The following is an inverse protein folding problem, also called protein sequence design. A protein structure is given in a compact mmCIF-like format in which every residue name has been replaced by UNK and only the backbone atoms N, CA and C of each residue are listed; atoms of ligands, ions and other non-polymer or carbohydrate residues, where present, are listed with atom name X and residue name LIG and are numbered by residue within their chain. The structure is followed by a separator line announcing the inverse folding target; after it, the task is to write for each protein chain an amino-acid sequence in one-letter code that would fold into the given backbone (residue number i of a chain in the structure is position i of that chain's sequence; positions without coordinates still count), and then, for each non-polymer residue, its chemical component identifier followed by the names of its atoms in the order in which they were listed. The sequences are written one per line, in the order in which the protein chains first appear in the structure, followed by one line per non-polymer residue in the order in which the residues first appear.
data_IF_211695400267
#
_entry.id   IF_211695400267
#
_cell.length_a   1.000
_cell.length_b   1.000
_cell.length_c   1.000
_cell.angle_alpha   90.00
_cell.angle_beta   90.00
_cell.angle_gamma   90.00
#
_symmetry.space_group_name_H-M   'P 1'
#
loop_
_entity.id
_entity.type
_entity.pdbx_description
1 polymer ?
#
# COMPACT_ATOMS: atom_id res chain seq x y z
N UNK A 1 -5.13 -12.91 13.87
CA UNK A 1 -4.45 -14.73 13.21
C UNK A 1 -3.90 -14.60 12.02
N UNK A 2 -2.65 -14.89 11.65
CA UNK A 2 -1.91 -14.36 10.12
C UNK A 2 -1.58 -13.49 9.92
N UNK A 3 -0.89 -12.65 11.27
CA UNK A 3 -0.40 -10.94 10.65
C UNK A 3 0.76 -11.39 9.62
N UNK A 4 1.84 -11.74 10.59
CA UNK A 4 3.09 -12.64 10.08
C UNK A 4 3.31 -12.86 8.64
N UNK A 5 2.11 -14.06 8.12
CA UNK A 5 2.14 -14.48 6.66
C UNK A 5 1.60 -13.48 5.84
N UNK A 6 0.41 -12.67 6.50
CA UNK A 6 0.11 -11.60 5.45
C UNK A 6 0.26 -10.36 5.31
N UNK A 7 0.62 -9.19 6.90
CA UNK A 7 1.48 -8.13 6.61
C UNK A 7 3.11 -8.02 6.21
N UNK A 8 4.20 -9.19 7.03
CA UNK A 8 5.18 -9.27 6.77
C UNK A 8 6.22 -8.26 7.53
N UNK A 9 5.19 -7.34 8.32
CA UNK A 9 5.88 -6.30 8.90
C UNK A 9 6.08 -6.70 10.68
N UNK A 10 6.90 -6.04 11.42
CA UNK A 10 6.71 -6.81 12.94
C UNK A 10 5.38 -5.55 13.44
N UNK A 11 4.34 -6.92 14.44
CA UNK A 11 3.69 -6.31 14.50
C UNK A 11 4.04 -5.15 15.33
N UNK A 12 5.13 -5.14 16.25
CA UNK A 12 5.61 -3.84 17.18
C UNK A 12 5.48 -2.30 16.82
N UNK A 13 5.41 -2.36 15.25
CA UNK A 13 5.33 -1.10 14.28
C UNK A 13 3.61 -0.73 14.42
N UNK A 14 2.70 -1.99 14.89
CA UNK A 14 1.10 -1.39 14.66
C UNK A 14 0.71 -1.74 15.78
N UNK A 15 1.31 -2.75 16.47
CA UNK A 15 0.50 -3.54 17.85
C UNK A 15 -0.64 -2.43 18.56
N UNK A 16 0.66 -1.27 19.14
CA UNK A 16 0.12 -0.60 20.01
C UNK A 16 -0.62 0.55 19.64
N UNK A 17 -0.85 0.80 18.26
CA UNK A 17 -2.25 1.43 17.40
C UNK A 17 -3.13 0.92 17.25
N UNK A 18 -3.28 -0.23 17.04
CA UNK A 18 -4.72 -1.34 16.63
C UNK A 18 -4.96 -1.72 18.06
N UNK A 19 -4.22 -1.41 19.22
CA UNK A 19 -4.63 -1.84 20.50
C UNK A 19 -5.50 -0.90 20.80
N UNK A 20 -4.55 0.39 20.87
CA UNK A 20 -5.51 1.63 21.63
C UNK A 20 -6.94 1.81 20.43
N UNK A 21 -7.03 1.63 19.05
CA UNK A 21 -7.85 1.80 18.35
C UNK A 21 -9.64 0.84 19.15
N UNK A 22 -8.71 -0.52 19.40
CA UNK A 22 -9.85 -1.16 19.59
C UNK A 22 -10.03 -1.35 21.06
N UNK A 23 -9.36 -0.78 21.78
CA UNK A 23 -9.60 -0.50 23.46
C UNK A 23 -10.58 0.95 23.32
N UNK A 24 -10.16 1.63 22.45
CA UNK A 24 -11.36 2.93 22.52
C UNK A 24 -12.53 2.32 21.60
N UNK A 25 -12.78 1.42 21.40
CA UNK A 25 -14.33 0.92 20.70
C UNK A 25 -13.89 0.91 19.40
N UNK A 26 -13.26 0.95 18.39
CA UNK A 26 -13.21 1.03 17.11
C UNK A 26 -13.53 -0.49 16.79
N UNK A 27 -13.55 -0.93 15.65
CA UNK A 27 -13.68 -2.09 14.92
C UNK A 27 -12.56 -2.03 13.92
N UNK A 28 -11.97 -3.05 13.58
CA UNK A 28 -10.74 -3.36 12.22
C UNK A 28 -11.75 -3.71 11.27
N UNK A 29 -11.33 -3.29 9.99
CA UNK A 29 -11.86 -3.71 9.02
C UNK A 29 -10.70 -4.10 8.07
N UNK A 30 -10.46 -5.21 7.56
CA UNK A 30 -9.74 -5.89 6.75
C UNK A 30 -10.29 -4.79 5.63
N UNK A 31 -9.69 -3.82 4.88
CA UNK A 31 -9.76 -2.81 3.53
C UNK A 31 -9.00 -3.31 2.10
N UNK A 32 -7.72 -4.23 2.38
CA UNK A 32 -7.35 -4.59 1.25
C UNK A 32 -7.95 -5.73 0.64
N UNK A 33 -6.75 -6.02 -0.56
CA UNK A 33 -7.51 -6.75 -1.45
C UNK A 33 -6.70 -8.39 -1.00
N UNK A 34 -7.05 -9.50 -1.34
CA UNK A 34 -6.81 -10.87 -0.89
C UNK A 34 -5.10 -10.62 -1.52
N UNK A 35 -3.98 -11.07 -0.32
CA UNK A 35 -2.72 -11.07 -0.89
C UNK A 35 -2.72 -12.69 -2.25
N UNK A 36 -3.69 -13.40 -2.18
CA UNK A 36 -3.47 -14.42 -3.36
C UNK A 36 -4.01 -13.54 -4.71
N UNK A 37 -4.81 -12.91 -4.65
CA UNK A 37 -5.50 -12.17 -5.59
C UNK A 37 -4.02 -11.76 -6.37
N UNK A 38 -3.83 -10.25 -5.49
CA UNK A 38 -2.55 -9.33 -5.97
C UNK A 38 -1.56 -10.60 -6.70
N UNK A 39 -1.16 -11.50 -5.63
CA UNK A 39 -0.15 -12.00 -6.45
C UNK A 39 -0.22 -12.88 -7.71
N UNK A 40 -1.62 -13.44 -7.35
CA UNK A 40 -1.73 -13.83 -8.90
C UNK A 40 -1.62 -13.26 -9.99
N UNK A 41 -2.82 -12.44 -10.04
CA UNK A 41 -2.89 -10.72 -11.24
C UNK A 41 -1.15 -10.46 -11.29
N UNK A 42 0.12 -10.51 -10.14
CA UNK A 42 0.96 -9.67 -10.67
C UNK A 42 2.05 -10.69 -11.34
N UNK A 43 1.70 -12.10 -11.62
CA UNK A 43 2.35 -12.98 -11.76
C UNK A 43 1.65 -13.81 -13.49
N UNK A 44 0.38 -13.78 -13.19
CA UNK A 44 -0.64 -14.03 -14.63
C UNK A 44 -1.45 -13.17 -15.20
N UNK A 45 -1.23 -12.08 -14.72
CA UNK A 45 -1.84 -10.90 -15.20
C UNK A 45 -3.89 -11.07 -14.69
N UNK A 46 -4.53 -9.79 -15.41
CA UNK A 46 -5.37 -10.02 -14.10
C UNK A 46 -7.09 -10.74 -15.11
N UNK A 47 -6.88 -11.46 -16.24
CA UNK A 47 -7.29 -12.23 -17.00
C UNK A 47 -7.53 -13.08 -16.47
N UNK A 48 -5.98 -14.02 -15.32
CA UNK A 48 -6.24 -14.93 -14.73
C UNK A 48 -7.44 -15.24 -13.47
N UNK A 49 -7.52 -14.13 -13.34
CA UNK A 49 -8.36 -14.00 -12.55
C UNK A 49 -10.13 -15.22 -12.76
N UNK A 50 -10.67 -16.22 -11.79
CA UNK A 50 -11.77 -16.77 -12.13
C UNK A 50 -13.01 -16.01 -11.81
N UNK A 51 -14.17 -16.34 -12.06
CA UNK A 51 -15.57 -15.42 -11.98
C UNK A 51 -15.85 -15.02 -10.06
N UNK A 52 -15.05 -16.03 -9.74
CA UNK A 52 -15.62 -15.51 -8.27
C UNK A 52 -14.53 -14.86 -7.53
N UNK A 53 -13.16 -14.51 -8.25
CA UNK A 53 -11.79 -13.50 -7.97
C UNK A 53 -12.28 -13.05 -8.42
N UNK A 54 -12.80 -12.24 -9.40
CA UNK A 54 -13.45 -11.06 -10.11
C UNK A 54 -14.26 -10.58 -9.38
N UNK A 55 -14.98 -10.81 -9.03
CA UNK A 55 -16.23 -10.82 -7.98
C UNK A 55 -16.20 -9.83 -6.53
N UNK A 56 -14.54 -10.51 -6.10
CA UNK A 56 -13.83 -9.27 -5.06
C UNK A 56 -13.00 -8.23 -5.54
N UNK A 57 -12.88 -7.97 -6.65
CA UNK A 57 -12.53 -7.02 -7.24
C UNK A 57 -13.12 -5.93 -7.85
N UNK A 58 -13.59 -4.99 -7.09
CA UNK A 58 -14.14 -3.35 -7.66
C UNK A 58 -14.01 -3.14 -8.63
N UNK A 59 -14.70 -2.14 -9.33
CA UNK A 59 -14.39 -1.39 -10.52
C UNK A 59 -12.97 -0.65 -10.45
N UNK A 60 -12.29 -1.17 -11.65
CA UNK A 60 -10.91 -0.93 -12.24
C UNK A 60 -10.46 0.46 -12.81
N UNK A 61 -9.98 1.70 -12.32
CA UNK A 61 -9.67 2.53 -13.11
C UNK A 61 -8.27 2.57 -13.59
N UNK A 62 -7.92 1.70 -14.36
CA UNK A 62 -6.22 1.91 -14.93
C UNK A 62 -5.89 2.84 -16.13
N UNK A 63 -6.38 3.65 -16.30
CA UNK A 63 -6.26 5.01 -17.17
C UNK A 63 -6.34 6.30 -16.46
N UNK A 64 -6.41 6.31 -15.09
CA UNK A 64 -6.00 7.80 -14.86
C UNK A 64 -4.79 7.97 -14.83
N UNK A 65 -4.57 8.68 -16.10
CA UNK A 65 -3.06 9.35 -16.77
C UNK A 65 -2.05 10.08 -15.53
N UNK A 66 -2.96 10.77 -14.71
CA UNK A 66 -2.05 11.58 -13.52
C UNK A 66 -1.54 10.45 -12.30
N UNK A 67 -2.38 9.47 -12.04
CA UNK A 67 -1.87 8.33 -11.17
C UNK A 67 -0.98 7.82 -11.86
N UNK A 68 -0.96 7.25 -13.08
CA UNK A 68 0.14 6.56 -13.17
C UNK A 68 1.30 7.05 -13.90
N UNK A 69 1.38 8.79 -14.52
CA UNK A 69 2.18 9.34 -14.20
C UNK A 69 3.48 9.49 -12.77
N UNK A 70 2.07 10.14 -11.67
CA UNK A 70 2.94 9.74 -10.65
C UNK A 70 3.39 8.62 -10.17
N UNK A 71 2.86 7.39 -10.21
CA UNK A 71 3.06 6.09 -9.52
C UNK A 71 4.77 5.70 -10.87
N UNK A 72 4.67 6.17 -12.08
CA UNK A 72 5.82 5.42 -13.46
C UNK A 72 7.19 6.46 -12.34
N UNK A 73 7.01 7.63 -12.12
CA UNK A 73 7.67 8.53 -11.24
C UNK A 73 8.60 8.04 -10.07
N UNK A 74 7.36 7.37 -9.26
CA UNK A 74 7.60 6.74 -7.87
C UNK A 74 8.35 5.40 -8.05
N UNK A 75 8.84 4.98 -9.37
CA UNK A 75 9.35 3.43 -9.32
C UNK A 75 10.50 4.05 -9.80
N UNK A 76 10.43 5.51 -10.90
CA UNK A 76 11.89 5.56 -11.14
C UNK A 76 12.66 5.85 -9.94
N UNK A 77 11.96 6.47 -9.13
CA UNK A 77 13.17 6.68 -7.92
C UNK A 77 13.18 6.22 -6.65
N UNK A 78 12.48 4.75 -6.94
CA UNK A 78 12.69 3.46 -6.32
C UNK A 78 14.37 2.55 -6.93
N UNK A 79 14.46 3.43 -7.99
CA UNK A 79 15.17 2.14 -9.01
C UNK A 79 14.72 1.03 -9.60
N UNK A 80 13.67 1.41 -10.13
CA UNK A 80 13.16 0.86 -11.23
C UNK A 80 12.40 -0.93 -10.05
N UNK A 81 12.01 -1.49 -11.19
CA UNK A 81 11.75 -2.90 -10.67
C UNK A 81 12.15 -3.75 -9.87
N UNK A 82 13.24 -3.22 -9.45
CA UNK A 82 14.24 -4.02 -8.44
C UNK A 82 13.61 -3.59 -7.08
N UNK A 83 12.91 -2.93 -6.62
CA UNK A 83 12.29 -2.75 -5.24
C UNK A 83 11.72 -3.54 -4.43
N UNK A 84 11.20 -4.73 -5.04
CA UNK A 84 10.02 -5.57 -4.31
C UNK A 84 10.69 -6.64 -4.17
N UNK A 85 12.02 -6.62 -3.93
CA UNK A 85 12.66 -7.71 -2.95
C UNK A 85 13.64 -7.06 -1.80
N UNK A 86 13.07 -7.29 -0.70
CA UNK A 86 14.05 -6.80 0.40
C UNK A 86 15.66 -7.45 0.47
N UNK A 87 16.67 -6.64 0.51
CA UNK A 87 17.94 -7.18 0.30
C UNK A 87 17.66 -8.62 1.68
N UNK A 88 17.89 -9.81 1.32
CA UNK A 88 18.29 -10.70 2.57
C UNK A 88 19.11 -9.79 2.82
N UNK A 89 18.97 -10.38 4.41
CA UNK A 89 19.80 -10.35 5.46
C UNK A 89 20.78 -10.93 4.96
N UNK A 90 22.15 -10.78 4.83
CA UNK A 90 23.41 -11.81 5.03
C UNK A 90 22.79 -13.34 5.55
N UNK A 91 22.56 -14.42 4.99
CA UNK A 91 22.38 -15.45 5.34
C UNK A 91 23.89 -16.12 5.48
N UNK A 92 24.94 -16.47 6.73
CA UNK A 92 25.73 -16.85 7.07
C UNK A 92 26.47 -18.09 5.83
N UNK A 93 27.43 -17.96 5.39
CA UNK A 93 27.59 -18.93 4.12
C UNK A 93 27.39 -20.64 5.20
N UNK A 94 26.53 -21.37 5.11
CA UNK A 94 27.26 -22.80 5.20
C UNK A 94 26.11 -23.59 4.86
N UNK A 95 25.81 -24.21 3.99
CA UNK A 95 25.23 -25.61 3.12
C UNK A 95 25.21 -24.91 1.54
N UNK A 96 25.67 -25.84 0.38
CA UNK A 96 25.53 -26.04 -0.88
C UNK A 96 24.03 -26.25 -0.74
N UNK A 97 23.21 -25.15 -1.19
CA UNK A 97 21.82 -25.28 -1.50
C UNK A 97 22.18 -25.47 -3.34
N UNK A 98 21.55 -26.60 -3.67
CA UNK A 98 21.33 -27.15 -5.43
C UNK A 98 20.70 -25.84 -5.96
N UNK A 99 21.52 -25.37 -6.91
CA UNK A 99 20.71 -24.53 -7.65
C UNK A 99 19.71 -24.60 -8.21
N UNK A 100 18.40 -23.79 -7.84
CA UNK A 100 17.13 -24.21 -8.72
C UNK A 100 17.57 -24.50 -10.22
N UNK A 101 16.58 -25.55 -10.11
CA UNK A 101 16.94 -26.15 -12.23
C UNK A 101 15.37 -25.43 -12.46
N UNK A 102 15.96 -24.41 -13.70
CA UNK A 102 14.46 -23.84 -14.17
C UNK A 102 15.31 -22.16 -14.65
N UNK A 103 14.49 -21.43 -15.72
CA UNK A 103 14.51 -20.28 -15.59
C UNK A 103 14.28 -19.35 -14.55
N UNK A 104 14.87 -18.00 -14.25
CA UNK A 104 14.47 -17.63 -12.81
C UNK A 104 12.84 -16.76 -13.44
N UNK A 105 12.13 -17.02 -11.91
CA UNK A 105 11.25 -16.19 -12.63
C UNK A 105 11.28 -14.91 -13.04
N UNK A 106 10.19 -14.58 -14.25
CA UNK A 106 10.44 -13.36 -15.40
C UNK A 106 9.88 -12.19 -14.16
N UNK A 107 10.63 -11.34 -13.82
CA UNK A 107 10.04 -9.93 -12.97
C UNK A 107 8.58 -9.92 -13.80
N UNK A 108 7.81 -9.13 -12.73
CA UNK A 108 6.84 -9.12 -13.21
C UNK A 108 6.81 -7.52 -14.10
N UNK A 109 6.18 -7.64 -15.08
CA UNK A 109 6.22 -6.24 -15.88
C UNK A 109 5.78 -5.04 -15.24
N UNK A 110 6.25 -4.03 -15.35
CA UNK A 110 5.30 -2.38 -14.51
C UNK A 110 4.07 -2.56 -14.74
N UNK A 111 3.41 -2.83 -15.85
CA UNK A 111 1.78 -2.78 -15.97
C UNK A 111 1.18 -3.84 -15.20
N UNK A 112 1.57 -4.89 -14.64
CA UNK A 112 1.20 -5.49 -13.88
C UNK A 112 1.58 -5.01 -12.37
N UNK A 113 2.66 -4.64 -12.41
CA UNK A 113 2.77 -3.85 -10.71
C UNK A 113 2.10 -2.95 -10.31
N UNK A 114 1.64 -1.91 -11.32
CA UNK A 114 0.74 -0.65 -11.54
C UNK A 114 -0.55 -1.25 -11.48
N UNK A 115 -1.26 -2.23 -12.00
CA UNK A 115 -2.43 -2.98 -12.29
C UNK A 115 -2.57 -3.11 -10.94
N UNK A 116 -1.70 -3.54 -10.11
CA UNK A 116 -1.88 -4.69 -8.47
C UNK A 116 -1.89 -3.21 -7.43
N UNK A 117 -0.90 -2.01 -7.75
CA UNK A 117 -1.28 -0.81 -6.91
C UNK A 117 -2.79 -0.26 -7.08
N UNK A 118 -3.26 -0.09 -8.51
CA UNK A 118 -4.60 -0.05 -8.53
C UNK A 118 -5.70 -0.56 -7.84
N UNK A 119 -5.39 -1.96 -7.71
CA UNK A 119 -6.61 -2.84 -7.33
C UNK A 119 -6.62 -2.92 -5.85
N UNK A 120 -5.13 -2.36 -5.31
CA UNK A 120 -4.87 -2.13 -3.44
C UNK A 120 -5.88 -0.92 -3.57
N UNK A 121 -5.64 0.13 -4.06
CA UNK A 121 -6.34 1.77 -3.78
C UNK A 121 -7.75 1.61 -4.16
N UNK A 122 -8.31 0.93 -5.44
CA UNK A 122 -9.63 0.36 -5.08
C UNK A 122 -10.39 -0.22 -4.33
N UNK A 123 -9.92 -1.30 -3.70
CA UNK A 123 -10.27 -2.01 -2.92
C UNK A 123 -10.42 -1.81 -1.21
N UNK A 124 -9.20 -1.08 -1.44
CA UNK A 124 -9.66 -0.13 0.27
C UNK A 124 -10.35 1.24 -0.06
N UNK A 125 -10.93 1.86 -1.25
CA UNK A 125 -11.87 2.19 -1.01
C UNK A 125 -12.86 1.93 -1.50
N UNK A 126 -12.96 1.43 -1.86
CA UNK A 126 -14.37 0.81 -1.67
C UNK A 126 -14.97 -0.08 -0.57
N UNK A 127 -14.07 -0.55 -0.27
CA UNK A 127 -14.51 -1.01 1.04
C UNK A 127 -14.67 -0.85 2.31
N UNK A 128 -14.21 0.33 2.35
CA UNK A 128 -13.98 1.69 3.09
C UNK A 128 -15.19 2.81 2.97
N UNK A 129 -15.91 2.96 1.79
CA UNK A 129 -17.01 3.17 1.53
C UNK A 129 -18.21 2.79 1.47
N UNK A 130 -18.44 1.25 0.98
CA UNK A 130 -18.74 0.65 1.45
C UNK A 130 -19.60 0.57 3.06
N UNK A 131 -18.19 0.32 4.06
CA UNK A 131 -18.45 0.41 5.46
C UNK A 131 -19.23 1.98 5.77
N UNK A 132 -18.63 2.85 5.15
CA UNK A 132 -19.25 4.15 5.70
C UNK A 132 -20.88 4.86 5.53
N UNK A 133 -20.84 3.73 4.59
CA UNK A 133 -22.36 3.98 3.70
C UNK A 133 -23.88 3.02 4.46
N UNK A 134 -22.96 1.72 5.15
CA UNK A 134 -23.62 1.03 5.93
C UNK A 134 -23.53 1.82 7.35
N UNK A 135 -22.67 2.78 7.52
CA UNK A 135 -22.52 3.51 9.22
C UNK A 135 -22.59 4.92 8.95
N UNK A 136 -23.80 5.91 9.23
CA UNK A 136 -23.97 6.92 8.51
C UNK A 136 -23.31 7.81 9.61
N UNK A 137 -22.91 7.49 10.62
CA UNK A 137 -22.08 8.30 11.87
C UNK A 137 -20.65 7.61 12.07
N UNK A 138 -20.16 6.73 11.47
CA UNK A 138 -18.83 6.22 11.54
C UNK A 138 -17.95 7.10 10.93
N UNK A 139 -16.64 6.97 11.71
CA UNK A 139 -15.46 7.79 11.07
C UNK A 139 -14.62 6.35 10.54
N UNK A 140 -13.48 6.67 9.72
CA UNK A 140 -12.33 5.43 9.44
C UNK A 140 -11.37 5.85 8.91
N UNK A 141 -10.62 4.89 10.04
CA UNK A 141 -9.00 5.30 9.40
C UNK A 141 -8.32 4.32 8.80
N UNK A 142 -7.90 4.57 7.55
CA UNK A 142 -7.30 3.99 6.74
C UNK A 142 -5.35 3.53 6.85
N UNK A 143 -4.95 3.15 7.29
CA UNK A 143 -3.69 2.59 7.78
C UNK A 143 -3.23 2.38 6.15
N UNK A 144 -1.97 3.00 5.43
CA UNK A 144 -1.49 2.56 4.21
C UNK A 144 -0.25 3.21 4.23
N UNK A 145 0.91 2.43 3.44
CA UNK A 145 1.63 3.08 2.74
C UNK A 145 1.64 4.42 1.68
N UNK A 146 2.80 5.10 2.20
CA UNK A 146 2.48 6.60 1.67
C UNK A 146 2.42 6.67 0.41
N UNK A 147 2.81 5.82 -0.32
CA UNK A 147 2.29 6.11 -2.33
C UNK A 147 0.82 5.73 -2.31
N UNK A 148 -0.01 4.92 -1.14
CA UNK A 148 -1.70 4.93 -1.24
C UNK A 148 -2.22 6.21 -1.00
N UNK A 149 -1.41 6.97 -0.24
CA UNK A 149 -1.98 8.17 0.73
C UNK A 149 -2.10 9.33 -0.18
N UNK A 150 -1.49 9.13 -1.39
CA UNK A 150 -1.20 10.18 -2.90
C UNK A 150 -3.14 10.70 -3.34
N UNK A 151 -3.28 11.96 -3.12
CA UNK A 151 -4.56 12.56 -3.67
C UNK A 151 -5.81 11.41 -4.78
N UNK A 152 -4.78 10.98 -6.07
CA UNK A 152 -4.40 10.20 -6.78
C UNK A 152 -4.99 8.87 -6.41
N UNK A 153 -4.84 8.87 -5.20
CA UNK A 153 -4.61 6.96 -5.14
C UNK A 153 -6.08 6.58 -4.45
N UNK A 154 -6.08 6.47 -2.79
CA UNK A 154 -7.19 5.86 -2.34
C UNK A 154 -7.97 6.96 -2.02
N UNK A 155 -7.25 8.35 -1.75
CA UNK A 155 -8.51 9.38 -1.57
C UNK A 155 -9.34 10.10 -2.90
N UNK A 156 -8.94 10.02 -4.10
CA UNK A 156 -9.84 10.23 -4.78
C UNK A 156 -10.70 9.62 -5.78
N UNK A 157 -10.41 8.04 -4.92
CA UNK A 157 -11.51 7.04 -5.25
C UNK A 157 -12.20 6.37 -4.01
N UNK A 158 -12.55 7.08 -2.93
CA UNK A 158 -13.07 7.61 -2.00
C UNK A 158 -14.41 8.39 -2.62
N UNK A 159 -13.49 9.55 -2.97
CA UNK A 159 -14.27 10.91 -3.29
C UNK A 159 -15.61 10.71 -4.27
N UNK A 160 -14.66 9.56 -5.62
CA UNK A 160 -15.81 8.83 -6.75
C UNK A 160 -16.54 8.09 -6.11
N UNK A 161 -16.38 7.47 -5.07
CA UNK A 161 -17.78 6.79 -4.18
C UNK A 161 -18.71 7.73 -3.36
N UNK A 162 -17.96 8.90 -3.64
CA UNK A 162 -19.29 9.87 -2.77
C UNK A 162 -18.89 9.93 -1.37
N UNK A 163 -17.70 9.89 -0.94
CA UNK A 163 -16.81 9.53 0.80
C UNK A 163 -16.44 11.50 0.29
N UNK A 164 -16.99 12.90 0.84
CA UNK A 164 -16.56 14.00 0.82
C UNK A 164 -15.46 14.58 2.01
N UNK A 165 -15.60 13.71 2.98
CA UNK A 165 -14.83 14.47 4.26
C UNK A 165 -13.63 13.60 3.95
N UNK A 166 -12.64 13.21 3.50
CA UNK A 166 -11.39 12.79 3.33
C UNK A 166 -10.05 13.38 3.81
N UNK A 167 -9.45 13.05 4.29
CA UNK A 167 -8.09 13.88 5.06
C UNK A 167 -7.01 12.53 4.90
N UNK A 168 -5.75 13.03 3.79
CA UNK A 168 -4.38 12.33 3.48
C UNK A 168 -3.18 12.88 4.94
N UNK A 169 -3.04 12.14 5.18
CA UNK A 169 -1.80 12.54 6.16
C UNK A 169 -0.65 11.76 5.74
N UNK A 170 0.45 12.54 5.37
CA UNK A 170 1.94 11.91 4.83
C UNK A 170 2.90 11.69 5.84
N UNK A 171 3.65 10.75 6.72
CA UNK A 171 4.28 11.23 7.21
C UNK A 171 5.66 10.54 6.57
N UNK A 172 6.19 11.98 7.10
CA UNK A 172 8.10 11.62 6.24
C UNK A 172 8.82 12.22 8.01
N UNK A 173 10.11 11.21 7.49
CA UNK A 173 10.96 11.34 8.14
C UNK A 173 11.98 12.35 8.13
N UNK A 174 12.60 13.60 8.43
CA UNK A 174 13.77 14.21 8.12
C UNK A 174 14.61 13.93 8.91
N UNK A 175 15.66 13.12 7.85
CA UNK A 175 17.29 12.52 8.06
C UNK A 175 17.98 13.75 8.13
N UNK A 176 17.68 15.16 7.34
CA UNK A 176 19.01 15.67 7.34
C UNK A 176 18.42 17.07 6.36
N UNK A 177 17.26 17.18 6.74
CA UNK A 177 16.95 18.95 6.14
C UNK A 177 16.21 18.36 4.98
N UNK A 178 15.81 16.88 4.55
CA UNK A 178 15.44 17.19 2.97
C UNK A 178 14.07 16.92 2.25
N UNK A 179 13.59 16.98 3.51
CA UNK A 179 11.70 17.63 4.00
C UNK A 179 11.27 18.49 2.69
N UNK A 180 11.80 19.57 2.51
CA UNK A 180 11.72 20.79 1.47
C UNK A 180 11.14 20.13 0.40
N UNK A 181 11.55 19.17 -0.57
CA UNK A 181 10.67 18.89 -1.31
C UNK A 181 9.16 17.95 -1.16
N UNK A 182 9.35 17.40 -0.42
CA UNK A 182 7.84 17.21 0.40
C UNK A 182 6.93 18.40 0.45
N UNK A 183 7.36 19.32 1.37
CA UNK A 183 6.75 20.29 2.11
C UNK A 183 6.16 21.38 0.66
N UNK A 184 7.05 21.35 -0.39
CA UNK A 184 6.19 22.50 -1.76
C UNK A 184 5.80 21.56 -2.85
N UNK A 185 5.22 20.05 -2.47
CA UNK A 185 4.21 19.40 -3.26
C UNK A 185 2.51 18.95 -2.06
N UNK A 186 2.00 19.79 -2.77
CA UNK A 186 0.83 19.48 -2.41
C UNK A 186 -0.17 18.39 -2.74
N UNK A 187 0.58 17.34 -2.55
CA UNK A 187 0.52 15.52 -2.63
C UNK A 187 -0.76 15.38 -1.34
N UNK A 188 -0.60 15.97 -0.62
CA UNK A 188 -1.19 15.56 0.90
C UNK A 188 -2.30 16.58 1.47
N UNK A 189 -3.47 16.31 1.95
CA UNK A 189 -3.62 17.43 3.30
C UNK A 189 -2.67 17.78 4.29
N UNK A 190 -1.85 16.98 4.71
CA UNK A 190 -1.01 17.39 6.05
C UNK A 190 0.09 16.23 5.44
N UNK A 191 1.29 17.38 6.24
CA UNK A 191 2.34 16.41 6.20
C UNK A 191 2.95 16.49 7.74
N UNK A 192 3.46 15.61 8.25
CA UNK A 192 4.00 15.50 9.79
C UNK A 192 4.80 14.62 9.28
N UNK A 193 5.83 15.71 10.11
CA UNK A 193 7.56 15.73 9.86
C UNK A 193 8.02 15.13 11.03
N UNK A 194 8.37 14.05 11.44
CA UNK A 194 8.72 13.43 12.07
C UNK A 194 10.41 13.56 12.27
N UNK A 195 11.16 13.88 13.23
CA UNK A 195 12.41 13.92 13.58
C UNK A 195 12.69 12.58 14.39
N UNK A 196 14.52 12.33 13.76
CA UNK A 196 14.81 11.49 14.48
C UNK A 196 15.34 11.62 15.51
N UNK A 197 15.43 10.64 16.87
CA UNK A 197 16.28 11.72 18.13
C UNK A 197 17.47 11.75 17.72
N UNK A 198 17.99 12.58 18.48
CA UNK A 198 19.39 13.10 18.29
C UNK A 198 20.35 12.09 18.81
N UNK A 199 21.41 11.47 18.64
CA UNK A 199 22.14 10.36 19.22
C UNK A 199 22.69 11.27 20.38
N UNK A 200 22.67 9.98 21.95
CA UNK A 200 22.86 10.19 22.60
C UNK A 200 23.95 10.47 22.99
N UNK A 201 24.69 11.74 23.73
CA UNK A 201 25.98 12.30 23.76
C UNK A 201 26.91 11.44 24.50
#
# INVERSE_FOLDING_TARGET
VGWEERWSYDWGFYGPTIDAAVGAGAKLLAANAARELTKKVVRKGLESLTPEEKAQVPELVLDDAAHRAWFDALMEGMGGAHAHSKPSEEKAPDAPAKPPEGPAPEMPSAERIYTVQVIWDETMADTTANWLIATPTGRAIILAGNGHCHDSAIVKRLERRGVGDVVSVQPVIDTEGRVADTLVKPMNDFVVVLQMPKPAN
#
